data_IF_394129875506
#
_entry.id   IF_394129875506
#
_cell.length_a   1.000
_cell.length_b   1.000
_cell.length_c   1.000
_cell.angle_alpha   90.00
_cell.angle_beta   90.00
_cell.angle_gamma   90.00
#
_symmetry.space_group_name_H-M   'P 1'
#
loop_
_entity.id
_entity.type
_entity.pdbx_description
1 polymer ?
#
# COMPACT_ATOMS: atom_id res chain seq x y z
N UNK A 1 6.50 -11.96 -6.83
CA UNK A 1 8.24 -11.41 -6.57
C UNK A 1 8.11 -11.47 -5.30
N UNK A 2 9.71 -11.47 -5.07
CA UNK A 2 10.33 -11.44 -3.71
C UNK A 2 11.61 -10.46 -3.59
N UNK A 3 11.88 -9.66 -2.94
CA UNK A 3 13.16 -9.01 -2.65
C UNK A 3 14.48 -9.55 -2.90
N UNK A 4 14.67 -10.92 -3.42
CA UNK A 4 15.88 -11.65 -4.01
C UNK A 4 15.46 -11.50 -5.58
N UNK A 5 14.53 -11.18 -5.87
CA UNK A 5 14.30 -11.82 -7.71
C UNK A 5 15.23 -10.46 -8.38
N UNK A 6 16.02 -10.59 -9.42
CA UNK A 6 16.63 -9.62 -9.69
C UNK A 6 15.92 -8.38 -10.33
N UNK A 7 16.40 -6.89 -9.94
CA UNK A 7 16.00 -5.62 -9.72
C UNK A 7 14.85 -5.56 -8.63
N UNK A 8 15.28 -6.42 -7.51
CA UNK A 8 14.76 -6.13 -6.21
C UNK A 8 15.90 -5.56 -5.14
N UNK A 9 15.47 -5.02 -3.80
CA UNK A 9 16.70 -4.42 -3.34
C UNK A 9 17.46 -5.58 -2.73
N UNK A 10 17.82 -7.22 -2.58
CA UNK A 10 18.24 -7.69 -2.45
C UNK A 10 19.32 -8.30 -4.03
N UNK A 11 19.30 -7.65 -4.78
CA UNK A 11 19.43 -8.54 -6.26
C UNK A 11 19.64 -7.70 -7.10
N UNK A 12 20.19 -6.63 -6.85
CA UNK A 12 20.17 -5.60 -8.29
C UNK A 12 21.63 -5.49 -8.61
N UNK A 13 22.06 -5.67 -9.81
CA UNK A 13 23.50 -5.31 -10.44
C UNK A 13 23.84 -3.82 -10.70
N UNK A 14 24.85 -3.59 -11.18
CA UNK A 14 25.93 -2.20 -10.75
C UNK A 14 25.12 -1.32 -11.86
N UNK A 15 24.22 -1.39 -12.91
CA UNK A 15 23.35 -0.62 -13.59
C UNK A 15 22.00 -0.40 -13.02
N UNK A 16 21.83 -1.28 -12.34
CA UNK A 16 20.08 -1.35 -11.39
C UNK A 16 20.36 -0.09 -10.26
N UNK A 17 21.59 -0.45 -9.71
CA UNK A 17 22.31 0.45 -8.56
C UNK A 17 22.00 1.53 -8.75
N UNK A 18 22.90 1.81 -9.98
CA UNK A 18 22.95 3.28 -10.80
C UNK A 18 22.23 4.25 -11.33
N UNK A 19 20.81 3.26 -11.56
CA UNK A 19 19.73 4.13 -11.78
C UNK A 19 18.96 4.51 -10.78
N UNK A 20 19.17 3.46 -9.75
CA UNK A 20 18.26 4.12 -8.64
C UNK A 20 18.94 5.12 -7.67
N UNK A 21 20.02 5.39 -7.82
CA UNK A 21 21.20 6.15 -7.21
C UNK A 21 20.45 7.63 -8.01
N UNK A 22 20.39 7.51 -9.52
CA UNK A 22 20.20 8.45 -10.44
C UNK A 22 18.56 9.23 -9.95
N UNK A 23 17.53 8.11 -9.92
CA UNK A 23 16.44 7.84 -9.76
C UNK A 23 15.99 8.93 -8.60
N UNK A 24 16.77 8.42 -7.08
CA UNK A 24 16.61 9.62 -6.30
C UNK A 24 17.01 11.05 -6.19
N UNK A 25 18.24 11.01 -7.63
CA UNK A 25 18.53 12.63 -7.99
C UNK A 25 17.42 13.49 -8.50
N UNK A 26 17.27 12.43 -10.01
CA UNK A 26 16.24 13.39 -10.57
C UNK A 26 14.33 13.66 -9.96
N UNK A 27 14.30 12.66 -8.70
CA UNK A 27 12.81 12.96 -8.04
C UNK A 27 13.28 14.40 -7.53
N UNK A 28 14.10 14.20 -6.83
CA UNK A 28 14.35 15.42 -5.42
C UNK A 28 14.56 16.67 -6.45
N UNK A 29 15.30 16.30 -7.04
CA UNK A 29 15.60 17.56 -8.26
C UNK A 29 14.22 18.19 -8.83
N UNK A 30 13.62 17.44 -9.16
CA UNK A 30 12.26 17.52 -9.95
C UNK A 30 11.08 18.30 -8.68
N UNK A 31 11.00 18.25 -7.29
CA UNK A 31 10.40 18.10 -6.23
C UNK A 31 10.86 19.55 -6.29
N UNK A 32 12.64 19.77 -6.26
CA UNK A 32 12.91 21.25 -6.17
C UNK A 32 12.61 22.30 -6.91
N UNK A 33 12.84 22.03 -7.81
CA UNK A 33 12.08 22.79 -9.43
C UNK A 33 10.50 23.10 -9.55
N UNK A 34 9.72 22.27 -9.24
CA UNK A 34 8.06 22.05 -8.54
C UNK A 34 8.16 22.99 -7.93
N UNK A 35 8.86 23.49 -6.72
CA UNK A 35 8.26 23.64 -5.23
C UNK A 35 9.46 24.83 -5.07
N UNK A 36 10.07 25.29 -6.28
CA UNK A 36 10.84 26.38 -6.21
C UNK A 36 11.92 26.59 -4.48
N UNK A 37 11.99 25.55 -4.15
CA UNK A 37 12.53 24.83 -2.71
C UNK A 37 14.42 24.20 -3.21
N UNK A 38 14.88 24.74 -2.26
CA UNK A 38 16.48 23.98 -2.45
C UNK A 38 16.27 22.04 -2.03
N UNK A 39 16.67 21.53 -2.97
CA UNK A 39 16.96 20.00 -2.37
C UNK A 39 16.58 19.20 -0.69
N UNK A 40 17.37 20.13 -0.04
CA UNK A 40 17.59 20.04 1.52
C UNK A 40 16.23 20.50 2.01
N UNK A 41 15.25 21.27 1.23
CA UNK A 41 15.05 21.79 1.61
C UNK A 41 12.93 21.43 1.25
N UNK A 42 13.02 20.57 0.37
CA UNK A 42 11.67 20.16 -0.06
C UNK A 42 11.08 19.50 0.69
N UNK A 43 11.24 18.86 1.60
CA UNK A 43 10.29 18.46 2.90
C UNK A 43 9.48 19.45 3.11
N UNK A 44 9.91 20.71 3.24
CA UNK A 44 8.63 21.92 3.68
C UNK A 44 7.50 22.50 2.48
N UNK A 45 7.44 21.78 1.42
CA UNK A 45 6.57 21.54 0.52
C UNK A 45 5.47 20.43 0.65
N UNK A 46 4.56 20.79 0.08
CA UNK A 46 3.54 19.41 0.14
C UNK A 46 4.00 18.38 -0.49
N UNK A 47 4.80 18.23 -1.78
CA UNK A 47 4.86 17.24 -2.64
C UNK A 47 6.23 16.39 -1.86
N UNK A 48 7.22 17.03 -0.90
CA UNK A 48 8.33 16.55 -0.52
C UNK A 48 7.52 15.98 1.33
N UNK A 49 6.55 16.40 1.67
CA UNK A 49 5.92 15.85 2.71
C UNK A 49 5.31 14.65 2.36
N UNK A 50 4.49 15.14 0.98
CA UNK A 50 3.77 13.45 0.96
C UNK A 50 4.63 12.48 0.05
N UNK A 51 5.87 12.59 -0.18
CA UNK A 51 6.39 12.02 -0.46
C UNK A 51 7.13 11.14 0.47
N UNK A 52 7.71 11.60 1.93
CA UNK A 52 8.39 11.12 3.14
C UNK A 52 6.88 10.26 3.75
N UNK A 53 6.29 11.11 3.39
CA UNK A 53 4.68 10.56 4.04
C UNK A 53 4.88 8.71 3.39
N UNK A 54 4.60 8.85 1.83
CA UNK A 54 3.94 7.95 1.15
C UNK A 54 5.17 6.91 1.13
N UNK A 55 6.60 6.63 1.46
CA UNK A 55 7.18 5.96 1.47
C UNK A 55 8.06 5.65 2.77
N UNK A 56 7.56 6.04 4.01
CA UNK A 56 8.22 5.92 5.11
C UNK A 56 7.49 4.79 5.78
N UNK A 57 6.09 4.29 5.46
CA UNK A 57 5.58 2.79 5.64
C UNK A 57 6.58 1.59 5.20
N UNK A 58 6.97 1.29 4.10
CA UNK A 58 7.55 0.53 3.65
C UNK A 58 9.49 1.00 3.67
N UNK A 59 9.68 -0.04 3.15
CA UNK A 59 11.64 0.37 2.58
C UNK A 59 11.55 1.30 1.53
N UNK A 60 12.09 2.73 1.65
CA UNK A 60 11.82 3.55 0.70
C UNK A 60 12.75 3.66 -0.60
N UNK A 61 13.61 2.07 -0.44
CA UNK A 61 14.05 2.10 -2.01
C UNK A 61 13.35 0.83 -2.46
N UNK A 62 12.69 -0.06 -1.85
CA UNK A 62 12.08 -0.78 -2.22
C UNK A 62 11.07 -0.45 -3.30
N UNK A 63 10.29 1.04 -2.39
CA UNK A 63 9.21 1.81 -3.56
C UNK A 63 9.74 2.12 -4.61
N UNK A 64 10.89 2.60 -4.44
CA UNK A 64 11.28 3.47 -5.71
C UNK A 64 11.63 2.53 -6.70
N UNK A 65 12.11 1.09 -6.31
CA UNK A 65 12.15 0.08 -7.43
C UNK A 65 11.51 -0.65 -7.91
N UNK A 66 10.32 -0.69 -7.19
CA UNK A 66 9.18 -0.68 -7.39
C UNK A 66 8.25 0.37 -8.85
N UNK A 67 8.49 1.17 -8.82
CA UNK A 67 8.51 2.14 -9.90
C UNK A 67 9.38 1.63 -11.05
N UNK A 68 10.99 1.43 -10.74
CA UNK A 68 11.59 1.42 -11.68
C UNK A 68 11.47 0.50 -12.88
N UNK A 69 11.19 -0.65 -12.09
CA UNK A 69 11.09 -2.06 -13.07
C UNK A 69 9.69 -1.84 -13.51
N UNK A 70 8.67 -1.11 -13.25
CA UNK A 70 7.09 -0.81 -13.63
C UNK A 70 7.81 -0.40 -15.15
N UNK A 71 8.39 0.79 -14.95
CA UNK A 71 9.28 1.93 -16.42
C UNK A 71 9.67 1.32 -17.05
N UNK A 72 10.45 -0.52 -16.80
CA UNK A 72 12.02 -1.14 -17.71
C UNK A 72 12.91 0.01 -17.22
N UNK A 73 13.11 0.40 -16.29
CA UNK A 73 14.18 1.20 -15.75
C UNK A 73 14.42 2.79 -16.68
N UNK A 74 12.98 3.13 -17.23
CA UNK A 74 13.60 4.25 -17.46
C UNK A 74 13.36 5.62 -16.58
N UNK A 75 14.33 5.82 -16.05
CA UNK A 75 14.28 7.26 -15.34
C UNK A 75 13.32 8.52 -15.21
N UNK A 76 13.55 8.93 -16.45
CA UNK A 76 12.42 9.77 -17.10
C UNK A 76 10.91 9.60 -16.76
N UNK A 77 10.56 8.88 -17.42
CA UNK A 77 9.05 7.90 -16.95
C UNK A 77 8.80 8.00 -15.92
N UNK A 78 9.80 7.20 -15.21
CA UNK A 78 9.63 6.92 -13.48
C UNK A 78 9.41 8.33 -12.81
N UNK A 79 9.97 9.11 -12.91
CA UNK A 79 9.94 10.35 -12.00
C UNK A 79 8.68 10.94 -12.05
N UNK A 80 8.19 11.34 -13.92
CA UNK A 80 7.11 11.77 -14.45
C UNK A 80 5.66 10.74 -13.64
N UNK A 81 5.80 9.79 -13.78
CA UNK A 81 4.67 8.71 -12.75
C UNK A 81 4.50 9.23 -11.30
N UNK A 82 5.66 8.67 -10.42
CA UNK A 82 6.08 9.59 -9.68
C UNK A 82 5.50 10.91 -9.10
N UNK A 83 5.72 11.78 -10.07
CA UNK A 83 4.70 12.74 -9.87
C UNK A 83 3.59 13.26 -9.91
N UNK A 84 3.07 12.01 -11.01
CA UNK A 84 1.57 12.47 -11.47
C UNK A 84 1.02 11.53 -9.97
N UNK A 85 1.40 10.32 -9.48
CA UNK A 85 0.99 9.51 -8.16
C UNK A 85 0.94 10.62 -6.80
N UNK A 86 2.29 11.47 -6.62
CA UNK A 86 2.25 12.50 -5.57
C UNK A 86 1.21 13.25 -5.78
N UNK A 87 1.34 13.70 -6.87
CA UNK A 87 -0.23 15.36 -7.42
C UNK A 87 -1.77 14.63 -6.77
N UNK A 88 -1.81 13.09 -7.70
CA UNK A 88 -2.98 12.62 -7.25
C UNK A 88 -3.22 12.42 -5.70
N UNK A 89 -2.55 11.96 -5.06
CA UNK A 89 -2.52 11.71 -3.88
C UNK A 89 -2.99 12.90 -3.05
N UNK A 90 -2.44 14.11 -3.11
CA UNK A 90 -2.51 15.93 -2.68
C UNK A 90 -3.74 16.08 -2.92
N UNK A 91 -4.18 16.01 -4.26
CA UNK A 91 -5.41 17.05 -4.90
C UNK A 91 -6.56 15.90 -4.41
N UNK A 92 -6.50 14.37 -4.42
CA UNK A 92 -7.50 13.52 -3.88
C UNK A 92 -8.04 13.61 -2.14
N UNK A 93 -7.04 14.20 -1.47
CA UNK A 93 -6.57 14.09 -0.10
C UNK A 93 -6.57 13.10 0.40
N UNK A 94 -5.74 12.22 -0.15
CA UNK A 94 -5.56 10.37 -0.03
C UNK A 94 -5.36 10.68 1.87
N UNK A 95 -4.42 11.32 2.09
CA UNK A 95 -4.03 11.56 3.76
C UNK A 95 -5.36 11.75 4.52
N UNK A 96 -6.05 12.79 3.74
CA UNK A 96 -7.44 13.66 4.80
C UNK A 96 -8.23 11.64 5.02
N UNK A 97 -8.56 11.59 3.65
CA UNK A 97 -8.94 10.24 3.79
C UNK A 97 -8.95 8.97 4.20
N UNK A 98 -7.44 8.70 4.44
CA UNK A 98 -7.10 7.53 5.57
C UNK A 98 -7.18 7.99 6.93
N UNK A 99 -7.23 9.31 7.35
CA UNK A 99 -7.22 9.42 8.69
C UNK A 99 -8.66 9.49 9.11
N UNK A 100 -9.40 9.34 8.48
CA UNK A 100 -10.69 8.75 8.14
C UNK A 100 -11.36 7.49 8.00
N UNK A 101 -10.98 7.12 7.06
CA UNK A 101 -10.89 5.84 6.54
C UNK A 101 -11.97 5.17 6.89
N UNK A 102 -12.35 4.32 7.69
CA UNK A 102 -14.23 3.40 7.86
C UNK A 102 -15.21 4.27 8.06
N UNK A 103 -14.92 5.96 8.31
CA UNK A 103 -15.85 6.54 9.00
C UNK A 103 -16.04 7.11 7.12
N UNK A 104 -15.31 7.55 6.63
CA UNK A 104 -15.31 7.53 5.24
C UNK A 104 -16.19 6.92 4.16
N UNK A 105 -16.00 5.65 4.36
CA UNK A 105 -16.71 4.05 3.73
C UNK A 105 -18.17 3.65 4.05
N UNK A 106 -19.10 3.53 3.42
CA UNK A 106 -20.00 3.04 3.98
C UNK A 106 -19.87 1.52 4.58
N UNK A 107 -20.54 1.36 5.95
CA UNK A 107 -20.17 0.50 6.43
C UNK A 107 -21.32 -0.71 6.29
N UNK A 108 -22.10 -0.04 5.62
CA UNK A 108 -23.03 -1.24 4.92
C UNK A 108 -22.12 -1.62 4.13
N UNK A 109 -21.89 -1.09 2.68
CA UNK A 109 -20.98 -1.74 2.06
C UNK A 109 -20.03 -2.73 2.55
N UNK A 110 -18.79 -2.02 3.29
CA UNK A 110 -17.58 -2.87 4.37
C UNK A 110 -18.21 -4.21 4.94
N UNK A 111 -19.18 -4.29 5.22
CA UNK A 111 -19.91 -5.61 5.97
C UNK A 111 -20.90 -6.64 5.04
N UNK A 112 -20.59 -6.05 3.11
CA UNK A 112 -21.42 -6.76 2.43
C UNK A 112 -19.57 -8.27 2.40
N UNK A 113 -18.48 -7.90 2.97
CA UNK A 113 -17.23 -8.86 1.94
C UNK A 113 -17.68 -8.97 0.66
N UNK A 114 -17.97 -7.83 0.29
CA UNK A 114 -17.32 -7.52 -1.51
C UNK A 114 -15.80 -7.84 -1.53
N UNK A 115 -15.20 -7.28 -1.02
CA UNK A 115 -13.33 -7.25 -1.06
C UNK A 115 -12.59 -7.24 0.19
N UNK A 116 -11.92 -8.42 0.90
CA UNK A 116 -11.00 -8.08 2.01
C UNK A 116 -9.86 -9.29 1.67
N UNK A 117 -8.68 -8.70 2.42
CA UNK A 117 -7.90 -9.33 2.61
C UNK A 117 -7.91 -10.32 4.06
N UNK A 118 -7.38 -11.55 3.75
CA UNK A 118 -7.41 -12.91 4.80
C UNK A 118 -6.29 -13.97 4.26
N UNK A 119 -5.73 -13.86 5.45
CA UNK A 119 -4.52 -15.41 5.41
C UNK A 119 -3.41 -15.09 3.86
N UNK A 120 -2.66 -16.29 3.65
CA UNK A 120 -1.53 -15.70 3.16
C UNK A 120 -1.39 -16.52 1.56
N UNK A 121 -0.79 -16.58 0.41
CA UNK A 121 -0.62 -17.81 0.04
C UNK A 121 0.66 -18.71 0.16
N UNK A 122 0.84 -19.46 -0.60
CA UNK A 122 2.39 -20.13 -0.52
C UNK A 122 3.34 -20.01 -0.34
N UNK A 123 3.46 -18.48 -0.86
CA UNK A 123 4.57 -17.89 -1.00
C UNK A 123 4.57 -16.51 0.28
N UNK A 124 3.87 -16.85 1.05
CA UNK A 124 3.80 -14.95 1.78
C UNK A 124 2.93 -13.91 1.24
N UNK A 125 2.25 -14.32 0.50
CA UNK A 125 1.67 -13.16 -0.53
C UNK A 125 0.24 -12.61 0.41
N UNK A 126 -0.01 -11.76 1.31
CA UNK A 126 -1.06 -11.71 1.69
C UNK A 126 -2.00 -11.68 0.69
N UNK A 127 -3.29 -12.39 0.75
CA UNK A 127 -4.76 -12.71 -0.34
C UNK A 127 -5.73 -11.52 0.42
N UNK A 128 -6.29 -11.62 -1.25
CA UNK A 128 -7.38 -10.54 -1.07
C UNK A 128 -8.34 -10.91 -1.91
N UNK A 129 -9.41 -11.46 -1.16
CA UNK A 129 -10.39 -12.07 -1.70
C UNK A 129 -11.57 -11.04 -2.13
N UNK A 130 -12.29 -11.40 -3.26
CA UNK A 130 -12.95 -10.49 -4.15
C UNK A 130 -14.15 -11.21 -4.82
N UNK A 131 -15.01 -10.91 -3.75
CA UNK A 131 -16.80 -11.62 -4.39
C UNK A 131 -17.73 -10.85 -5.47
N UNK A 132 -17.92 -10.76 -6.81
CA UNK A 132 -17.98 -10.23 -7.94
C UNK A 132 -19.23 -10.06 -7.70
N UNK A 133 -19.94 -11.36 -7.25
CA UNK A 133 -21.59 -11.41 -7.12
C UNK A 133 -22.40 -10.52 -6.07
N UNK A 134 -20.84 -9.92 -4.97
CA UNK A 134 -21.88 -8.97 -4.02
C UNK A 134 -22.22 -7.79 -4.48
N UNK A 135 -21.04 -7.29 -5.92
CA UNK A 135 -21.17 -6.04 -6.35
C UNK A 135 -22.40 -6.03 -7.25
N UNK A 136 -23.09 -4.87 -6.79
CA UNK A 136 -24.31 -4.59 -7.37
C UNK A 136 -24.14 -3.43 -8.12
N UNK A 137 -24.40 -3.44 -9.77
CA UNK A 137 -24.02 -1.83 -9.97
C UNK A 137 -25.36 -0.83 -9.70
N UNK A 138 -24.39 0.28 -9.32
CA UNK A 138 -25.61 1.43 -9.26
C UNK A 138 -25.98 1.29 -7.82
N UNK A 139 -25.54 0.57 -6.94
CA UNK A 139 -25.83 0.32 -5.70
C UNK A 139 -25.17 1.51 -5.02
N UNK A 140 -24.04 1.75 -5.01
CA UNK A 140 -23.25 2.78 -4.49
C UNK A 140 -22.39 4.00 -5.36
N UNK A 141 -21.78 4.81 -4.88
CA UNK A 141 -21.98 5.86 -5.47
C UNK A 141 -20.43 5.37 -6.28
N UNK A 142 -19.61 5.58 -7.51
CA UNK A 142 -18.73 5.56 -8.08
C UNK A 142 -17.48 6.23 -7.03
N UNK A 143 -17.49 7.06 -6.77
CA UNK A 143 -17.00 7.66 -5.36
C UNK A 143 -16.70 6.95 -4.15
N UNK A 144 -17.20 6.52 -3.44
CA UNK A 144 -17.79 5.62 -2.20
C UNK A 144 -16.74 3.97 -2.43
N UNK A 145 -17.17 3.59 -3.96
CA UNK A 145 -16.96 2.26 -4.38
C UNK A 145 -14.92 2.42 -4.92
N UNK A 146 -14.70 3.27 -4.88
CA UNK A 146 -13.47 3.74 -5.57
C UNK A 146 -12.33 4.21 -4.28
N UNK A 147 -13.19 4.71 -3.48
CA UNK A 147 -12.19 5.15 -1.65
C UNK A 147 -12.23 3.72 -1.08
N UNK A 148 -12.85 3.15 -1.46
CA UNK A 148 -12.85 1.39 -0.61
C UNK A 148 -11.89 0.49 -1.39
N UNK A 149 -11.78 0.43 -2.60
CA UNK A 149 -10.61 0.43 -3.42
C UNK A 149 -9.53 0.77 -2.55
N UNK A 150 -8.94 1.86 -2.99
CA UNK A 150 -8.15 3.09 -2.55
C UNK A 150 -7.55 2.30 -0.85
N UNK A 151 -8.70 2.43 -0.26
CA UNK A 151 -8.63 1.81 0.98
C UNK A 151 -7.94 -0.25 1.08
N UNK A 152 -8.45 -0.67 0.50
CA UNK A 152 -8.15 -2.11 0.04
C UNK A 152 -6.40 -1.79 -0.19
N UNK A 153 -6.21 -1.06 -1.19
CA UNK A 153 -4.40 -0.88 -1.51
C UNK A 153 -3.82 -0.41 -0.49
N UNK A 154 -3.80 0.37 0.05
CA UNK A 154 -2.84 1.17 1.39
C UNK A 154 -3.13 0.04 2.61
N UNK A 155 -4.12 -1.17 2.82
CA UNK A 155 -4.35 -1.75 3.90
C UNK A 155 -3.28 -2.84 3.22
N UNK A 156 -3.29 -3.26 1.62
CA UNK A 156 -2.43 -4.21 1.38
C UNK A 156 -0.97 -3.68 1.30
N UNK A 157 -0.80 -2.85 1.09
CA UNK A 157 1.14 -2.37 1.45
C UNK A 157 1.39 -2.22 2.83
N UNK A 158 0.15 -2.16 3.77
CA UNK A 158 0.03 -2.65 5.42
C UNK A 158 0.12 -4.16 5.79
N UNK A 159 -0.28 -5.19 4.54
CA UNK A 159 0.25 -6.24 5.28
C UNK A 159 1.16 -7.18 4.80
N UNK A 160 1.94 -6.20 3.83
CA UNK A 160 3.12 -7.20 3.31
C UNK A 160 4.14 -7.15 4.74
N UNK A 161 4.78 -8.19 4.68
CA UNK A 161 5.85 -9.29 5.43
C UNK A 161 6.97 -8.95 4.05
N UNK A 162 8.25 -8.43 4.28
CA UNK A 162 9.73 -8.56 3.77
C UNK A 162 9.64 -10.13 3.78
N UNK A 163 10.28 -10.83 3.17
CA UNK A 163 10.99 -10.28 1.90
C UNK A 163 9.70 -10.09 0.65
N UNK A 164 8.06 -10.24 1.06
CA UNK A 164 7.26 -10.24 -0.15
C UNK A 164 6.34 -9.20 -0.30
N UNK A 165 6.83 -8.46 -1.81
CA UNK A 165 6.60 -6.92 -1.89
C UNK A 165 5.20 -7.16 -2.78
N UNK A 166 4.36 -7.82 -2.77
CA UNK A 166 3.46 -8.02 -3.84
C UNK A 166 1.99 -9.11 -2.85
N UNK A 167 0.81 -8.88 -3.29
CA UNK A 167 -0.08 -9.55 -2.77
C UNK A 167 -0.44 -10.38 -4.02
N UNK A 168 -1.93 -11.35 -3.77
CA UNK A 168 -2.55 -12.42 -4.36
C UNK A 168 -4.08 -11.45 -4.32
N UNK A 169 -4.62 -12.03 -5.28
CA UNK A 169 -6.29 -11.80 -5.50
C UNK A 169 -6.60 -12.74 -6.13
N UNK A 170 -7.80 -13.44 -5.34
CA UNK A 170 -8.62 -14.42 -5.47
C UNK A 170 -9.84 -13.58 -5.87
N UNK A 171 -10.25 -13.51 -7.48
CA UNK A 171 -11.56 -13.21 -7.65
C UNK A 171 -12.52 -14.22 -8.27
N UNK A 172 -13.42 -14.25 -7.21
CA UNK A 172 -14.49 -15.03 -7.31
C UNK A 172 -15.99 -14.72 -8.05
N UNK A 173 -16.23 -15.59 -9.46
CA UNK A 173 -16.98 -14.59 -10.12
C UNK A 173 -18.51 -15.64 -10.11
N UNK A 174 -18.55 -16.32 -9.51
CA UNK A 174 -19.62 -17.29 -9.16
C UNK A 174 -20.61 -16.84 -8.95
N UNK A 175 -22.21 -17.04 -10.04
CA UNK A 175 -23.19 -16.97 -10.08
C UNK A 175 -23.30 -14.96 -10.40
N UNK A 176 -22.34 -14.39 -11.09
CA UNK A 176 -22.55 -13.15 -11.38
C UNK A 176 -23.19 -13.10 -12.55
N UNK A 177 -24.33 -12.01 -12.80
CA UNK A 177 -25.28 -11.66 -13.89
C UNK A 177 -24.99 -9.89 -14.38
N UNK A 178 -26.13 -9.82 -15.06
CA UNK A 178 -26.08 -8.53 -15.53
C UNK A 178 -26.06 -7.41 -14.67
N UNK A 179 -26.74 -7.86 -13.78
CA UNK A 179 -26.46 -6.99 -12.15
C UNK A 179 -25.42 -6.32 -11.68
N UNK A 180 -24.34 -6.96 -11.90
CA UNK A 180 -23.33 -7.07 -11.24
C UNK A 180 -22.24 -6.92 -12.17
N UNK A 181 -22.55 -6.58 -13.54
CA UNK A 181 -21.65 -5.90 -14.24
C UNK A 181 -21.40 -4.61 -14.76
N UNK A 182 -20.34 -4.08 -14.02
CA UNK A 182 -19.99 -2.57 -13.99
C UNK A 182 -18.39 -2.65 -14.96
N UNK A 183 -18.83 -1.88 -16.13
CA UNK A 183 -17.82 -2.45 -17.19
C UNK A 183 -17.22 -0.73 -16.86
N UNK A 184 -17.72 0.27 -16.27
CA UNK A 184 -17.13 1.37 -15.77
C UNK A 184 -16.24 1.29 -14.60
N UNK A 185 -16.62 0.44 -13.66
CA UNK A 185 -15.54 0.27 -12.46
C UNK A 185 -14.66 -0.29 -12.67
N UNK A 186 -15.02 -1.27 -13.39
CA UNK A 186 -13.68 -2.25 -13.77
C UNK A 186 -12.87 -1.67 -14.51
N UNK A 187 -12.91 -0.66 -15.60
CA UNK A 187 -11.80 -0.12 -16.36
C UNK A 187 -11.27 1.04 -15.15
N UNK A 188 -11.87 2.26 -14.44
CA UNK A 188 -11.06 2.98 -13.22
C UNK A 188 -10.35 2.25 -12.14
N UNK A 189 -11.00 0.75 -12.07
CA UNK A 189 -9.99 0.11 -11.10
C UNK A 189 -8.49 -0.44 -11.77
N UNK A 190 -8.94 -0.64 -12.42
CA UNK A 190 -7.59 -1.03 -13.72
C UNK A 190 -6.99 0.23 -14.10
N UNK A 191 -7.45 0.88 -14.63
CA UNK A 191 -6.98 2.93 -14.34
C UNK A 191 -5.85 2.92 -13.13
N UNK A 192 -6.66 3.04 -11.78
CA UNK A 192 -6.20 3.31 -10.67
C UNK A 192 -4.75 2.17 -10.22
N UNK A 193 -5.22 0.89 -10.21
CA UNK A 193 -3.85 0.33 -9.98
C UNK A 193 -2.56 0.47 -10.69
N UNK A 194 -2.64 0.37 -11.98
CA UNK A 194 -1.70 0.57 -13.13
C UNK A 194 -1.29 2.11 -12.99
N UNK A 195 -1.74 3.02 -12.64
CA UNK A 195 -1.08 4.39 -13.08
C UNK A 195 -0.86 4.53 -10.95
N UNK A 196 -1.26 3.89 -10.34
CA UNK A 196 -0.57 4.66 -9.12
C UNK A 196 -0.27 3.27 -7.84
N UNK A 197 -0.40 2.33 -8.72
CA UNK A 197 0.00 0.80 -7.74
C UNK A 197 0.78 -0.02 -8.29
N UNK A 198 1.75 0.27 -9.19
CA UNK A 198 2.43 -0.66 -10.19
C UNK A 198 3.25 -1.41 -9.76
N UNK A 199 3.50 -2.85 -10.09
CA UNK A 199 4.04 -4.24 -9.45
C UNK A 199 3.52 -4.23 -8.35
N UNK A 200 2.57 -4.04 -8.03
CA UNK A 200 1.86 -4.41 -6.51
C UNK A 200 1.05 -5.99 -6.89
N UNK A 201 0.88 -6.17 -7.64
CA UNK A 201 -0.07 -7.72 -8.17
C UNK A 201 0.94 -8.51 -8.11
N UNK A 202 1.19 -9.82 -7.52
CA UNK A 202 1.98 -10.88 -7.93
C UNK A 202 0.88 -11.71 -8.09
N UNK A 203 -0.17 -12.44 -8.14
CA UNK A 203 -0.91 -13.46 -8.69
C UNK A 203 -1.99 -12.91 -8.41
N UNK A 204 -3.07 -13.23 -9.90
CA UNK A 204 -4.15 -13.20 -10.22
C UNK A 204 -5.21 -14.76 -10.22
N UNK A 205 -5.98 -15.03 -9.39
CA UNK A 205 -6.92 -15.85 -9.29
C UNK A 205 -8.27 -16.08 -9.44
N UNK A 206 -9.14 -16.35 -10.77
CA UNK A 206 -10.15 -16.21 -10.85
C UNK A 206 -10.95 -17.79 -10.73
N UNK A 207 -11.80 -18.10 -10.08
CA UNK A 207 -12.30 -18.70 -9.47
C UNK A 207 -13.97 -18.86 -10.15
N UNK A 208 -14.70 -20.02 -10.17
CA UNK A 208 -15.97 -20.47 -10.29
C UNK A 208 -16.49 -19.94 -11.77
N UNK A 209 -15.31 -19.04 -12.57
CA UNK A 209 -15.85 -18.92 -13.97
C UNK A 209 -16.93 -19.17 -14.59
N UNK A 210 -17.86 -18.26 -15.54
CA UNK A 210 -19.34 -19.40 -16.09
C UNK A 210 -18.99 -18.74 -17.85
N UNK A 211 -19.43 -19.08 -18.36
CA UNK A 211 -19.24 -19.14 -19.73
C UNK A 211 -19.94 -17.59 -19.71
N UNK A 212 -20.77 -16.87 -18.87
CA UNK A 212 -21.57 -15.08 -19.05
C UNK A 212 -20.07 -14.61 -18.66
N UNK A 213 -19.20 -14.62 -17.65
CA UNK A 213 -18.02 -14.53 -17.08
C UNK A 213 -16.83 -14.10 -18.08
N UNK A 214 -16.96 -15.32 -19.18
CA UNK A 214 -15.97 -15.62 -19.81
C UNK A 214 -16.11 -14.37 -21.78
N UNK A 215 -17.47 -13.92 -21.54
CA UNK A 215 -17.69 -12.69 -22.14
C UNK A 215 -17.61 -11.57 -21.45
N UNK A 216 -17.45 -10.96 -19.99
CA UNK A 216 -17.18 -9.88 -19.62
C UNK A 216 -15.49 -10.03 -19.74
N UNK A 217 -14.79 -11.18 -19.39
CA UNK A 217 -13.56 -11.07 -19.22
C UNK A 217 -12.76 -10.90 -21.34
N UNK A 218 -13.23 -10.87 -22.16
CA UNK A 218 -13.16 -10.57 -23.48
C UNK A 218 -13.24 -9.03 -23.53
N UNK A 219 -13.40 -8.50 -23.35
CA UNK A 219 -14.19 -7.12 -22.98
C UNK A 219 -12.78 -6.10 -21.68
N UNK A 220 -12.91 -7.12 -21.14
CA UNK A 220 -11.84 -6.58 -19.78
C UNK A 220 -10.32 -6.61 -19.97
N UNK A 221 -9.56 -7.80 -20.57
CA UNK A 221 -8.85 -8.09 -21.07
C UNK A 221 -7.77 -7.11 -21.72
N UNK A 222 -8.27 -6.42 -22.67
CA UNK A 222 -7.70 -5.72 -23.11
C UNK A 222 -7.37 -4.02 -22.76
N UNK A 223 -8.23 -3.84 -21.76
CA UNK A 223 -7.60 -2.82 -20.84
C UNK A 223 -6.42 -3.07 -20.13
N UNK A 224 -5.80 -4.39 -20.05
CA UNK A 224 -5.28 -4.67 -19.03
C UNK A 224 -3.54 -4.34 -19.58
N UNK A 225 -2.23 -4.26 -18.61
CA UNK A 225 -1.05 -4.20 -19.23
C UNK A 225 -0.82 -5.97 -19.72
N UNK A 226 0.04 -6.12 -20.18
CA UNK A 226 0.44 -7.55 -20.76
C UNK A 226 1.11 -7.78 -19.33
N UNK A 227 1.45 -7.49 -18.28
CA UNK A 227 2.77 -7.69 -17.76
C UNK A 227 1.81 -8.44 -16.11
N UNK A 228 0.52 -7.92 -16.14
CA UNK A 228 -0.67 -7.66 -15.32
C UNK A 228 -1.58 -9.36 -15.99
N UNK A 229 -1.86 -9.25 -17.48
CA UNK A 229 -2.43 -10.54 -17.78
C UNK A 229 -2.08 -11.45 -17.81
N UNK A 230 -0.64 -11.59 -17.28
CA UNK A 230 0.28 -12.84 -17.44
C UNK A 230 0.36 -13.56 -16.33
N UNK A 231 -0.06 -12.35 -15.28
CA UNK A 231 -0.33 -12.92 -14.16
C UNK A 231 -1.41 -13.65 -13.62
N UNK A 232 -2.46 -13.52 -14.50
CA UNK A 232 -4.01 -13.59 -13.90
C UNK A 232 -4.20 -15.46 -14.32
N UNK A 233 -4.85 -16.64 -13.64
CA UNK A 233 -4.79 -17.65 -13.83
C UNK A 233 -6.55 -18.11 -13.60
N UNK A 234 -6.83 -18.65 -14.48
CA UNK A 234 -8.09 -19.41 -14.21
C UNK A 234 -7.94 -20.66 -13.77
N UNK A 235 -8.82 -21.09 -12.75
CA UNK A 235 -9.10 -21.87 -11.69
C UNK A 235 -9.88 -22.70 -12.15
N UNK A 236 -10.14 -23.99 -12.17
CA UNK A 236 -10.89 -24.49 -13.23
C UNK A 236 -11.78 -25.74 -12.59
N UNK A 237 -11.04 -26.08 -11.45
CA UNK A 237 -11.57 -26.80 -9.99
C UNK A 237 -11.31 -26.11 -8.67
N UNK A 238 -12.20 -26.09 -8.08
CA UNK A 238 -11.93 -25.72 -6.59
C UNK A 238 -10.94 -25.71 -5.69
N UNK A 239 -10.76 -27.30 -6.26
CA UNK A 239 -9.50 -28.34 -5.11
C UNK A 239 -8.03 -27.13 -6.02
N UNK A 240 -8.12 -26.65 -7.35
CA UNK A 240 -6.59 -26.33 -7.82
C UNK A 240 -6.05 -25.00 -7.18
N UNK A 241 -7.47 -23.96 -6.00
CA UNK A 241 -6.57 -23.27 -5.87
C UNK A 241 -5.93 -23.73 -4.47
N UNK A 242 -5.58 -24.91 -3.95
CA UNK A 242 -4.51 -25.31 -3.35
C UNK A 242 -3.34 -25.53 -3.83
N UNK A 243 -3.33 -25.51 -5.14
CA UNK A 243 -2.08 -25.34 -5.86
C UNK A 243 -1.18 -24.00 -5.48
N UNK A 244 -2.34 -22.87 -5.09
CA UNK A 244 -1.23 -21.53 -4.69
C UNK A 244 -1.95 -21.23 -3.26
N UNK A 245 -2.64 -21.64 -2.64
CA UNK A 245 -3.14 -21.19 -1.56
C UNK A 245 -3.13 -22.42 -0.52
N UNK A 246 -2.71 -22.45 0.81
CA UNK A 246 -2.93 -23.68 1.64
C UNK A 246 -4.46 -23.45 2.08
N UNK A 247 -5.36 -24.49 2.00
CA UNK A 247 -6.78 -24.16 2.53
C UNK A 247 -6.68 -23.66 3.73
N UNK A 248 -5.75 -23.93 4.86
CA UNK A 248 -6.26 -23.25 6.34
C UNK A 248 -6.04 -21.67 5.75
N UNK A 249 -5.93 -21.31 4.94
CA UNK A 249 -5.97 -19.90 4.07
C UNK A 249 -6.96 -19.25 3.54
N UNK A 250 -7.78 -20.21 2.95
CA UNK A 250 -8.69 -20.25 1.85
C UNK A 250 -10.21 -20.43 2.74
N UNK A 251 -11.10 -19.37 2.32
CA UNK A 251 -12.30 -19.29 3.17
C UNK A 251 -13.25 -20.56 2.55
N UNK A 252 -13.94 -20.82 3.88
CA UNK A 252 -15.17 -22.23 3.88
C UNK A 252 -16.14 -21.80 2.67
N UNK A 253 -16.12 -20.85 2.13
CA UNK A 253 -16.92 -20.06 0.85
C UNK A 253 -16.68 -20.74 -0.49
N UNK A 254 -15.45 -20.74 -0.11
CA UNK A 254 -14.47 -21.14 -1.69
C UNK A 254 -13.71 -22.28 -1.06
N UNK A 255 -14.38 -23.39 -0.18
CA UNK A 255 -13.94 -24.90 -0.11
C UNK A 255 -12.99 -24.73 0.55
N UNK A 256 -12.57 -23.92 1.02
CA UNK A 256 -11.23 -23.97 2.23
C UNK A 256 -11.38 -24.24 3.75
N UNK A 257 -10.70 -24.29 4.75
CA UNK A 257 -10.56 -24.64 6.12
C UNK A 257 -10.31 -23.33 6.64
N UNK A 258 -10.68 -21.77 6.12
CA UNK A 258 -10.15 -20.93 7.24
C UNK A 258 -11.97 -20.49 7.35
N UNK A 259 -12.53 -19.92 8.67
CA UNK A 259 -13.47 -19.38 8.57
C UNK A 259 -13.72 -18.19 7.90
N UNK A 260 -14.95 -18.15 7.05
CA UNK A 260 -15.73 -17.02 6.29
C UNK A 260 -15.24 -15.59 7.25
N UNK A 261 -14.54 -14.51 6.25
CA UNK A 261 -14.40 -13.75 6.50
C UNK A 261 -15.61 -12.85 7.07
N UNK A 262 -15.16 -11.95 8.87
CA UNK A 262 -16.50 -11.54 9.44
C UNK A 262 -16.05 -9.89 9.58
N UNK A 263 -16.85 -9.26 9.21
CA UNK A 263 -16.30 -7.22 9.10
C UNK A 263 -16.75 -7.14 10.50
N UNK A 264 -15.42 -7.29 11.59
CA UNK A 264 -15.58 -6.11 12.79
C UNK A 264 -15.82 -4.79 12.88
N UNK A 265 -16.95 -4.82 13.42
CA UNK A 265 -17.20 -3.12 13.48
C UNK A 265 -16.49 -2.42 14.55
N UNK A 266 -15.97 -0.99 13.89
CA UNK A 266 -15.58 -0.38 14.64
C UNK A 266 -16.49 -0.07 16.01
N UNK A 267 -15.59 -0.04 17.45
CA UNK A 267 -16.10 -0.06 18.96
C UNK A 267 -16.57 1.33 18.99
N UNK A 268 -17.05 1.54 20.38
CA UNK A 268 -17.16 2.89 21.09
C UNK A 268 -15.69 3.56 21.59
N UNK A 269 -14.43 2.52 21.89
CA UNK A 269 -13.43 2.59 22.54
C UNK A 269 -12.45 3.32 20.63
N UNK A 270 -12.79 2.92 19.67
CA UNK A 270 -12.07 3.14 18.20
C UNK A 270 -12.85 4.74 18.24
N UNK A 271 -13.85 5.03 18.86
CA UNK A 271 -14.41 6.97 18.56
C UNK A 271 -13.22 7.13 19.24
N UNK A 272 -13.58 7.04 20.91
CA UNK A 272 -13.23 7.77 21.66
C UNK A 272 -11.41 7.91 21.74
N UNK A 273 -10.70 7.14 21.27
CA UNK A 273 -9.54 6.83 21.00
C UNK A 273 -9.24 8.02 19.70
N UNK A 274 -9.81 7.99 18.36
CA UNK A 274 -9.62 8.69 17.48
C UNK A 274 -10.32 10.16 17.66
N UNK A 275 -11.14 10.15 18.40
CA UNK A 275 -11.13 11.86 19.35
C UNK A 275 -10.09 11.94 20.24
N UNK A 276 -9.81 11.33 20.93
CA UNK A 276 -8.59 11.90 21.48
C UNK A 276 -7.13 12.55 20.81
N UNK A 277 -6.50 11.87 20.19
CA UNK A 277 -5.86 12.11 19.03
C UNK A 277 -5.98 13.22 18.10
N UNK A 278 -7.48 13.61 17.95
CA UNK A 278 -7.70 14.23 16.80
C UNK A 278 -7.83 15.96 17.87
N UNK A 279 -7.95 15.50 19.31
CA UNK A 279 -7.82 16.95 20.13
C UNK A 279 -6.58 17.40 20.46
N UNK A 280 -5.49 16.28 20.25
CA UNK A 280 -4.26 16.51 20.82
C UNK A 280 -3.35 17.54 19.56
N UNK A 281 -3.51 18.34 19.92
CA UNK A 281 -2.73 19.26 18.86
C UNK A 281 -1.17 19.36 18.74
N UNK A 282 -0.98 19.51 20.43
CA UNK A 282 0.55 19.48 21.04
C UNK A 282 1.56 18.14 20.32
N UNK A 283 0.68 16.81 20.72
CA UNK A 283 1.05 15.25 20.32
C UNK A 283 1.44 15.20 18.88
N UNK A 284 0.17 15.82 18.14
CA UNK A 284 0.65 16.13 16.72
C UNK A 284 1.79 16.54 16.21
N UNK A 285 1.58 17.75 16.65
CA UNK A 285 2.56 18.69 15.98
C UNK A 285 4.28 18.09 16.49
N UNK A 286 4.42 17.71 17.60
CA UNK A 286 5.70 17.15 17.94
C UNK A 286 5.71 16.07 17.19
N UNK A 287 4.71 14.87 16.92
CA UNK A 287 4.84 13.73 15.62
C UNK A 287 5.40 13.95 14.39
N UNK A 288 4.73 14.70 14.08
CA UNK A 288 4.85 15.66 12.63
C UNK A 288 6.09 16.71 12.25
N UNK A 289 6.76 17.19 13.40
CA UNK A 289 8.04 17.45 13.65
C UNK A 289 8.86 16.63 13.48
N UNK A 290 9.02 15.20 14.60
CA UNK A 290 10.03 14.26 14.98
C UNK A 290 9.91 13.60 13.79
N UNK A 291 8.81 13.53 12.95
CA UNK A 291 9.04 12.72 12.01
C UNK A 291 9.83 13.66 10.56
N UNK A 292 9.17 14.86 10.50
CA UNK A 292 10.27 15.64 9.43
C UNK A 292 11.53 15.77 9.44
N UNK A 293 11.87 15.66 10.75
CA UNK A 293 13.63 15.84 10.88
C UNK A 293 14.03 14.58 10.79
N UNK A 294 13.07 13.17 10.84
CA UNK A 294 13.79 12.20 10.42
C UNK A 294 13.89 11.87 8.92
N UNK A 295 13.09 12.69 8.33
CA UNK A 295 13.13 12.91 7.37
C UNK A 295 14.02 13.92 6.48
N UNK A 296 14.39 14.92 6.71
CA UNK A 296 15.74 15.60 6.54
C UNK A 296 16.89 14.94 7.14
N UNK A 297 17.22 13.85 7.70
CA UNK A 297 18.17 13.62 7.89
C UNK A 297 18.18 12.25 6.66
N UNK A 298 16.62 11.31 7.00
CA UNK A 298 17.50 10.36 5.67
C UNK A 298 17.39 10.93 3.86
N UNK A 299 16.71 12.07 4.00
CA UNK A 299 17.38 12.77 2.11
C UNK A 299 18.65 13.26 2.07
N UNK A 300 19.02 14.22 3.49
CA UNK A 300 20.56 14.96 3.24
C UNK A 300 21.10 13.28 3.13
N UNK A 301 21.44 11.96 3.96
CA UNK A 301 22.02 10.66 3.91
C UNK A 301 21.80 10.34 2.29
N UNK A 302 20.34 10.10 1.74
CA UNK A 302 20.40 9.51 0.37
C UNK A 302 20.73 10.56 -0.90
N UNK A 303 20.82 11.90 -0.66
CA UNK A 303 21.61 12.51 -1.75
C UNK A 303 22.79 12.29 -1.68
N UNK A 304 23.53 12.27 0.10
CA UNK A 304 25.11 11.79 -0.41
C UNK A 304 25.57 10.42 -0.74
N UNK A 305 24.73 9.77 -0.44
CA UNK A 305 24.74 8.57 -1.13
C UNK A 305 24.85 7.81 -2.44
N UNK A 306 23.68 8.69 -3.34
CA UNK A 306 23.29 9.20 -4.38
C UNK A 306 24.25 9.44 -5.33
N UNK A 307 25.14 10.08 -4.65
CA UNK A 307 26.21 11.14 -5.92
C UNK A 307 28.16 10.40 -5.45
N UNK A 308 28.06 9.61 -4.25
CA UNK A 308 28.95 8.61 -3.82
C UNK A 308 29.10 7.61 -4.35
N UNK A 309 30.63 7.32 -4.67
CA UNK A 309 30.66 5.83 -4.83
C UNK A 309 30.40 5.04 -3.77
N UNK A 310 30.58 3.37 -3.94
CA UNK A 310 29.89 2.81 -2.63
C UNK A 310 30.94 3.02 -1.57
N UNK A 311 30.50 3.65 -0.59
CA UNK A 311 30.91 3.45 0.69
C UNK A 311 30.26 2.87 1.69
N UNK A 312 30.39 1.63 3.00
CA UNK A 312 29.84 1.22 4.04
C UNK A 312 29.16 1.63 4.71
N UNK A 313 30.31 2.75 5.25
CA UNK A 313 29.43 3.60 6.42
C UNK A 313 28.55 4.37 6.28
N UNK A 314 28.67 5.22 4.98
CA UNK A 314 27.08 5.90 4.59
C UNK A 314 26.56 5.31 4.73
N UNK A 315 26.48 3.50 3.56
CA UNK A 315 24.98 2.76 3.52
C UNK A 315 24.36 2.75 4.91
N UNK A 316 25.32 2.13 5.66
CA UNK A 316 25.23 1.79 7.27
C UNK A 316 24.50 3.12 8.00
N UNK A 317 25.12 4.65 8.17
CA UNK A 317 24.06 5.44 8.31
C UNK A 317 22.65 5.87 7.61
N UNK A 318 22.81 5.32 6.29
CA UNK A 318 21.61 5.67 5.77
C UNK A 318 20.23 4.97 5.70
N UNK A 319 20.90 3.45 6.28
CA UNK A 319 19.73 2.18 6.56
C UNK A 319 19.64 2.56 8.18
N UNK A 320 20.19 3.43 9.03
CA UNK A 320 20.07 3.61 10.38
C UNK A 320 18.92 4.63 10.14
N UNK A 321 19.05 5.49 9.41
CA UNK A 321 18.03 6.82 9.17
C UNK A 321 16.86 6.51 8.54
N UNK A 322 16.89 5.58 7.71
CA UNK A 322 15.74 4.78 6.99
C UNK A 322 14.64 3.88 8.15
N UNK A 323 15.19 3.45 8.95
CA UNK A 323 14.63 2.85 10.05
C UNK A 323 14.16 4.22 10.94
N UNK A 324 14.76 4.97 11.52
CA UNK A 324 14.06 5.84 11.78
C UNK A 324 13.15 6.86 11.21
N UNK A 325 13.34 6.94 10.72
CA UNK A 325 12.59 7.21 9.26
C UNK A 325 11.05 6.75 9.88
N UNK A 326 10.82 5.05 9.66
CA UNK A 326 9.79 4.66 9.78
C UNK A 326 9.36 4.43 11.10
N UNK A 327 10.64 4.55 12.09
CA UNK A 327 9.85 4.20 13.90
C UNK A 327 9.20 5.75 14.05
N UNK A 328 9.52 7.02 13.58
CA UNK A 328 9.11 8.15 13.69
C UNK A 328 7.67 8.35 12.58
N UNK A 329 7.46 7.65 12.07
CA UNK A 329 6.32 7.64 11.41
C UNK A 329 5.38 6.79 11.82
N UNK A 330 5.63 5.72 12.39
CA UNK A 330 4.67 4.56 13.37
C UNK A 330 4.17 5.86 14.23
N UNK A 331 5.05 6.22 15.16
CA UNK A 331 4.56 7.49 15.96
C UNK A 331 3.89 8.99 15.57
N UNK A 332 3.51 8.80 14.55
CA UNK A 332 2.64 9.93 13.84
C UNK A 332 1.43 9.04 13.59
N UNK A 333 1.30 7.62 13.12
CA UNK A 333 0.16 6.89 12.58
C UNK A 333 -1.22 7.42 13.43
N UNK A 334 -1.16 7.28 14.98
CA UNK A 334 -2.41 7.62 15.66
C UNK A 334 -2.89 9.31 15.34
N UNK A 335 -2.20 9.89 14.60
CA UNK A 335 -3.00 11.16 14.26
C UNK A 335 -3.35 11.78 13.15
N UNK A 336 -2.78 10.46 11.85
CA UNK A 336 -3.32 10.88 10.55
C UNK A 336 -3.86 9.72 9.80
N UNK A 337 -3.71 8.22 11.28
CA UNK A 337 -5.04 7.16 10.54
C UNK A 337 -6.35 6.61 11.37
N UNK A 338 -6.78 5.66 11.34
CA UNK A 338 -7.89 5.26 12.27
C UNK A 338 -7.34 3.95 12.22
N UNK A 339 -7.96 3.49 13.69
CA UNK A 339 -7.87 2.03 13.73
C UNK A 339 -9.35 1.81 12.31
N UNK A 340 -8.62 0.25 11.80
CA UNK A 340 -9.77 -0.32 10.86
C UNK A 340 -9.72 -1.69 11.43
N UNK A 341 -10.34 -2.50 10.88
CA UNK A 341 -10.98 -4.07 10.78
C UNK A 341 -9.54 -4.76 11.16
N UNK A 342 -8.78 -4.68 10.05
CA UNK A 342 -7.47 -5.62 10.13
C UNK A 342 -6.82 -5.09 11.56
N UNK A 343 -6.90 -4.07 12.14
CA UNK A 343 -6.23 -3.67 13.44
C UNK A 343 -7.00 -4.61 14.48
N UNK A 344 -8.62 -4.33 14.39
CA UNK A 344 -9.79 -5.31 15.00
C UNK A 344 -9.30 -6.55 15.30
N UNK A 345 -8.66 -7.25 14.22
CA UNK A 345 -8.84 -8.78 13.95
C UNK A 345 -7.54 -9.25 14.37
N UNK A 346 -6.72 -8.25 14.43
CA UNK A 346 -5.07 -8.67 15.32
C UNK A 346 -3.92 -8.92 13.42
N UNK A 347 -4.88 -8.64 12.33
CA UNK A 347 -3.35 -9.03 11.20
C UNK A 347 -2.73 -7.91 11.10
N UNK A 348 -3.22 -6.42 11.85
CA UNK A 348 -2.33 -5.47 11.44
C UNK A 348 -1.71 -5.21 13.10
N UNK A 349 -1.02 -5.34 13.58
CA UNK A 349 -0.28 -5.50 14.78
C UNK A 349 0.41 -4.51 15.11
N UNK A 350 0.30 -3.10 14.53
CA UNK A 350 0.42 -2.11 15.07
C UNK A 350 0.23 -1.49 16.35
N UNK A 351 1.38 -1.46 17.32
CA UNK A 351 0.79 -1.21 18.65
C UNK A 351 0.81 0.34 18.73
N UNK A 352 0.06 1.27 17.97
CA UNK A 352 0.45 2.56 17.86
C UNK A 352 -0.96 3.07 18.81
N UNK A 353 -1.60 2.27 19.16
CA UNK A 353 -3.12 2.72 19.79
C UNK A 353 -3.15 2.10 20.76
N UNK A 354 -2.24 1.64 21.80
CA UNK A 354 -2.09 1.48 23.17
C UNK A 354 -1.00 2.63 23.90
N UNK A 355 -0.56 3.21 22.78
CA UNK A 355 0.04 4.36 23.54
C UNK A 355 -0.69 5.82 23.45
N UNK A 356 -0.64 6.23 24.69
CA UNK A 356 -1.42 7.03 24.99
C UNK A 356 0.00 8.05 25.20
N UNK A 357 -0.03 9.79 25.06
CA UNK A 357 0.63 10.58 24.82
C UNK A 357 1.29 10.01 26.40
N UNK A 358 1.08 9.86 27.36
CA UNK A 358 1.43 9.97 28.89
C UNK A 358 2.74 8.52 28.71
N UNK A 359 2.71 7.60 27.35
CA UNK A 359 3.73 6.62 27.17
C UNK A 359 4.95 7.37 26.44
N UNK A 360 4.72 8.26 25.61
CA UNK A 360 5.12 9.29 24.39
C UNK A 360 6.90 9.85 25.65
N UNK A 361 6.26 10.83 26.79
CA UNK A 361 7.21 11.16 27.93
C UNK A 361 7.86 10.57 28.71
N UNK A 362 7.89 9.32 28.67
CA UNK A 362 8.27 8.27 30.18
C UNK A 362 9.27 7.55 29.60
N UNK A 363 9.42 7.36 28.17
CA UNK A 363 10.60 6.80 27.65
C UNK A 363 11.92 7.23 26.85
N UNK A 364 12.39 8.84 27.49
CA UNK A 364 13.22 9.07 27.26
C UNK A 364 13.85 9.23 28.19
N UNK A 365 14.18 8.16 29.10
CA UNK A 365 15.47 7.61 29.92
C UNK A 365 16.27 6.79 30.22
N UNK A 366 15.46 5.69 29.29
CA UNK A 366 16.39 4.39 29.01
C UNK A 366 16.27 3.66 27.53
N UNK A 367 16.77 5.02 26.61
CA UNK A 367 17.65 3.67 25.52
C UNK A 367 19.24 3.85 25.55
N UNK A 368 19.60 2.85 26.28
CA UNK A 368 21.62 2.58 25.85
C UNK A 368 21.23 1.98 24.86
N UNK A 369 22.28 2.57 24.40
CA UNK A 369 22.76 2.64 22.47
C UNK A 369 23.45 1.76 22.50
N UNK A 370 23.55 0.30 22.17
CA UNK A 370 24.15 -1.09 21.50
C UNK A 370 24.26 -1.13 20.25
#
# INVERSE_FOLDING_TARGET
MTANDPGHINNLNKTQKNALKQCWIDLISTISIQTSLPDTCIINSDYGHELFIWIAYENADIVLLRWLRANKWDIKITIQRIMNLLTWRIKSRIQEFLSKAESEISLEEATMNKGYFMGYDKIGRPVCYIHAKEHIRGQYSLDQTEKLAILALEISRKLLQAPVETFTVVIDVGGISRKNMDLHLAKNFINLFQTYYPESLGLGLIVNGSWFFNSCWSIIMPWLDPTVENKIKFIKKETDLNMYIDPINIPQRLHGKHEDFQYILPTEKDQTMLTAFRHDYQGKKFAETHHRQAAKKYLKLTLRWAHSEDNENLILERIKASKNLTDTYEKLLPYITTQIHYHRNGDINENIFDMTYNKLCTNDTDIEYF
#
